data_IF_739504077577
#
_entry.id   IF_739504077577
#
_cell.length_a   1.000
_cell.length_b   1.000
_cell.length_c   1.000
_cell.angle_alpha   90.00
_cell.angle_beta   90.00
_cell.angle_gamma   90.00
#
_symmetry.space_group_name_H-M   'P 1'
#
loop_
_entity.id
_entity.type
_entity.pdbx_description
1 polymer ?
#
# COMPACT_ATOMS: atom_id res chain seq x y z
N UNK A 1 -21.42 -18.91 -14.84
CA UNK A 1 -21.41 -17.25 -14.54
C UNK A 1 -19.76 -17.22 -14.65
N UNK A 2 -19.36 -15.74 -16.53
CA UNK A 2 -18.23 -15.54 -15.97
C UNK A 2 -17.36 -14.81 -14.87
N UNK A 3 -15.98 -14.62 -14.64
CA UNK A 3 -15.28 -14.14 -13.93
C UNK A 3 -14.33 -13.23 -14.42
N UNK A 4 -14.12 -11.64 -13.60
CA UNK A 4 -13.18 -11.01 -14.14
C UNK A 4 -12.32 -11.20 -13.61
N UNK A 5 -10.81 -11.17 -14.90
CA UNK A 5 -9.42 -11.51 -13.94
C UNK A 5 -8.55 -10.20 -14.28
N UNK A 6 -8.23 -9.76 -13.52
CA UNK A 6 -7.57 -8.67 -13.05
C UNK A 6 -6.09 -9.16 -12.97
N UNK A 7 -4.82 -8.55 -14.05
CA UNK A 7 -3.85 -8.48 -13.72
C UNK A 7 -3.28 -7.13 -13.25
N UNK A 8 -2.65 -7.18 -12.38
CA UNK A 8 -1.62 -6.12 -11.68
C UNK A 8 -0.14 -6.35 -11.90
N UNK A 9 0.81 -5.55 -12.52
CA UNK A 9 1.85 -5.70 -12.89
C UNK A 9 2.44 -4.76 -12.42
N UNK A 10 3.56 -4.98 -11.43
CA UNK A 10 4.31 -4.40 -10.76
C UNK A 10 6.42 -4.86 -11.30
N UNK A 11 7.32 -3.91 -10.44
CA UNK A 11 8.72 -4.60 -11.47
C UNK A 11 9.00 -5.89 -11.15
N UNK A 12 8.59 -6.18 -10.03
CA UNK A 12 9.18 -7.82 -9.89
C UNK A 12 7.75 -8.44 -9.40
N UNK A 13 7.29 -8.23 -9.25
CA UNK A 13 5.49 -9.37 -9.32
C UNK A 13 4.25 -8.90 -10.26
N UNK A 14 3.71 -9.96 -10.26
CA UNK A 14 2.22 -9.43 -10.33
C UNK A 14 1.53 -10.32 -10.08
N UNK A 15 0.14 -9.71 -9.52
CA UNK A 15 -0.93 -10.03 -8.67
C UNK A 15 -2.03 -10.24 -9.90
N UNK A 16 -2.60 -11.70 -9.37
CA UNK A 16 -3.79 -11.46 -9.89
C UNK A 16 -5.14 -12.20 -9.21
N UNK A 17 -6.02 -11.10 -9.01
CA UNK A 17 -7.66 -11.11 -8.50
C UNK A 17 -8.83 -12.03 -10.05
N UNK A 18 -9.28 -12.83 -9.19
CA UNK A 18 -10.67 -13.57 -10.13
C UNK A 18 -11.70 -13.73 -9.75
N UNK A 19 -12.54 -12.58 -9.78
CA UNK A 19 -14.07 -12.78 -8.95
C UNK A 19 -14.96 -12.81 -10.14
N UNK A 20 -15.72 -14.16 -9.65
CA UNK A 20 -16.95 -13.96 -10.08
C UNK A 20 -17.98 -13.08 -10.60
N UNK A 21 -18.87 -12.75 -11.08
CA UNK A 21 -19.17 -11.64 -11.42
C UNK A 21 -20.66 -12.16 -12.27
N UNK A 22 -22.41 -11.37 -11.90
CA UNK A 22 -23.26 -11.25 -12.31
C UNK A 22 -23.52 -10.13 -13.17
N UNK A 23 -22.31 -9.05 -13.76
CA UNK A 23 -22.65 -8.11 -14.20
C UNK A 23 -22.25 -8.17 -15.74
N UNK A 24 -21.76 -9.57 -16.32
CA UNK A 24 -21.07 -10.00 -17.36
C UNK A 24 -21.18 -11.42 -18.18
N UNK A 25 -22.33 -11.20 -19.02
CA UNK A 25 -22.23 -12.13 -19.99
C UNK A 25 -23.35 -13.27 -19.28
N UNK A 26 -23.99 -12.70 -18.27
CA UNK A 26 -25.03 -13.52 -17.57
C UNK A 26 -26.36 -13.44 -17.91
N UNK A 27 -27.08 -14.26 -18.48
CA UNK A 27 -28.52 -14.49 -19.62
C UNK A 27 -29.63 -14.45 -18.29
N UNK A 28 -29.31 -15.37 -17.07
CA UNK A 28 -30.45 -15.38 -16.08
C UNK A 28 -30.51 -13.91 -15.35
N UNK A 29 -31.89 -14.08 -14.87
CA UNK A 29 -32.52 -13.35 -13.62
C UNK A 29 -31.51 -12.84 -12.56
N UNK A 30 -31.00 -11.68 -12.20
CA UNK A 30 -30.09 -10.59 -11.63
C UNK A 30 -30.59 -11.60 -10.20
N UNK A 31 -29.35 -12.32 -9.70
CA UNK A 31 -29.27 -12.58 -8.32
C UNK A 31 -29.54 -11.69 -7.31
N UNK A 32 -30.39 -11.91 -6.46
CA UNK A 32 -30.44 -10.23 -5.41
C UNK A 32 -29.25 -10.30 -4.55
N UNK A 33 -28.27 -9.00 -4.81
CA UNK A 33 -26.87 -9.07 -4.46
C UNK A 33 -27.47 -9.16 -2.49
N UNK A 34 -26.65 -9.61 -1.64
CA UNK A 34 -26.37 -9.10 -0.62
C UNK A 34 -26.53 -8.10 -0.37
N UNK A 35 -26.73 -7.31 0.45
CA UNK A 35 -25.77 -5.78 0.92
C UNK A 35 -25.24 -5.93 1.88
N UNK A 36 -23.82 -5.85 2.87
CA UNK A 36 -23.48 -5.82 3.43
C UNK A 36 -23.51 -5.39 4.68
N UNK A 37 -23.39 -5.69 5.85
CA UNK A 37 -23.59 -5.01 7.12
C UNK A 37 -22.80 -3.24 6.98
N UNK A 38 -23.36 -2.87 7.73
CA UNK A 38 -22.34 -1.54 8.54
C UNK A 38 -21.00 -2.11 8.76
N UNK A 39 -21.01 -3.01 9.76
CA UNK A 39 -19.78 -3.73 10.07
C UNK A 39 -18.69 -4.56 9.00
N UNK A 40 -19.63 -5.40 7.98
CA UNK A 40 -18.97 -5.91 6.91
C UNK A 40 -18.31 -4.96 5.87
N UNK A 41 -19.05 -3.81 5.71
CA UNK A 41 -18.90 -2.75 5.35
C UNK A 41 -17.36 -2.17 5.49
N UNK A 42 -17.14 -1.52 6.53
CA UNK A 42 -16.05 -1.48 7.43
C UNK A 42 -15.11 -1.98 7.44
N UNK A 43 -15.22 -3.67 7.36
CA UNK A 43 -13.98 -4.52 6.92
C UNK A 43 -13.93 -4.31 5.59
N UNK A 44 -14.40 -4.54 4.75
CA UNK A 44 -14.09 -4.02 3.07
C UNK A 44 -13.46 -2.82 2.74
N UNK A 45 -13.75 -1.95 3.20
CA UNK A 45 -13.18 -0.52 3.17
C UNK A 45 -11.95 -0.72 3.68
N UNK A 46 -11.44 -1.45 4.52
CA UNK A 46 -9.78 -1.47 5.47
C UNK A 46 -9.36 -2.16 4.66
N UNK A 47 -10.02 -3.39 4.30
CA UNK A 47 -8.94 -4.31 2.80
C UNK A 47 -8.87 -3.28 1.78
N UNK A 48 -9.76 -2.56 1.28
CA UNK A 48 -9.64 -2.14 0.01
C UNK A 48 -8.58 -0.62 0.28
N UNK A 49 -8.08 -0.20 1.72
CA UNK A 49 -7.37 0.78 1.73
C UNK A 49 -5.78 -0.16 2.10
N UNK A 50 -5.98 -0.75 2.58
CA UNK A 50 -4.51 -1.72 3.11
C UNK A 50 -4.31 -1.90 1.46
N UNK A 51 -5.07 -3.02 0.28
CA UNK A 51 -5.00 -3.10 -1.06
C UNK A 51 -3.77 -1.70 -1.76
N UNK A 52 -5.06 -0.77 -2.17
CA UNK A 52 -4.58 0.67 -2.25
C UNK A 52 -3.29 0.88 -1.70
N UNK A 53 -3.14 0.99 -0.86
CA UNK A 53 -1.64 1.72 0.02
C UNK A 53 -0.64 0.56 -0.82
N UNK A 54 -0.26 -0.91 -0.52
CA UNK A 54 0.36 -1.94 -0.74
C UNK A 54 0.44 -1.64 -2.39
N UNK A 55 -0.09 -1.63 -3.11
CA UNK A 55 0.10 -1.36 -4.56
C UNK A 55 0.36 0.01 -4.76
N UNK A 56 0.14 0.93 -3.95
CA UNK A 56 0.74 2.48 -4.49
C UNK A 56 2.65 1.99 -4.14
N UNK A 57 2.66 1.51 -2.84
CA UNK A 57 4.10 1.27 -2.01
C UNK A 57 4.64 0.22 -3.27
N UNK A 58 4.23 -0.59 -3.93
CA UNK A 58 5.10 -1.85 -4.39
C UNK A 58 5.02 -0.93 -5.96
N UNK A 59 4.13 0.01 -6.30
CA UNK A 59 4.64 0.70 -7.82
C UNK A 59 5.40 1.81 -7.59
N UNK A 60 5.86 2.04 -6.97
CA UNK A 60 6.98 3.26 -6.52
C UNK A 60 8.06 3.46 -6.04
N UNK A 61 8.10 2.03 -4.75
CA UNK A 61 9.29 2.03 -3.86
C UNK A 61 9.58 0.62 -4.16
N UNK A 62 10.69 0.17 -4.77
CA UNK A 62 11.11 -1.16 -4.86
C UNK A 62 12.94 -1.29 -5.10
N UNK A 63 13.55 -0.35 -4.73
CA UNK A 63 15.13 -0.27 -5.00
C UNK A 63 15.53 -0.63 -3.67
N UNK A 64 16.88 -0.88 -3.45
CA UNK A 64 17.49 -0.80 -1.95
C UNK A 64 17.78 0.01 -1.23
N UNK A 65 18.08 1.22 -2.03
CA UNK A 65 17.61 2.27 -1.10
C UNK A 65 16.45 3.35 -0.63
N UNK A 66 15.88 2.57 -0.83
CA UNK A 66 13.41 2.90 -0.37
C UNK A 66 13.92 2.60 1.06
N UNK A 67 12.69 3.33 1.71
CA UNK A 67 13.45 3.37 3.18
C UNK A 67 11.63 3.14 3.70
N UNK A 68 11.08 2.61 4.60
CA UNK A 68 10.39 2.67 5.81
C UNK A 68 10.48 3.76 6.86
N UNK A 69 10.71 4.48 7.22
CA UNK A 69 10.94 6.15 8.11
C UNK A 69 10.35 6.18 8.95
N UNK A 70 10.36 6.22 10.53
CA UNK A 70 9.70 6.07 11.61
C UNK A 70 10.45 7.55 12.02
N UNK A 71 9.36 8.50 12.17
CA UNK A 71 10.13 10.00 12.99
C UNK A 71 9.43 10.21 14.36
N UNK A 72 10.01 10.03 15.49
CA UNK A 72 9.26 10.28 16.87
C UNK A 72 10.33 11.81 17.19
N UNK A 73 9.83 11.92 18.26
CA UNK A 73 9.87 13.47 19.04
C UNK A 73 10.49 12.83 20.56
N UNK A 74 11.38 13.68 21.04
CA UNK A 74 11.90 13.79 22.26
C UNK A 74 10.34 13.73 23.56
N UNK A 75 10.96 13.55 24.73
CA UNK A 75 9.90 13.20 25.42
C UNK A 75 9.24 14.99 25.90
N UNK A 76 9.98 16.32 26.32
CA UNK A 76 10.07 17.53 26.14
C UNK A 76 10.30 18.16 24.87
N UNK A 77 10.15 17.34 23.80
CA UNK A 77 9.86 17.94 22.71
C UNK A 77 8.71 17.62 21.99
N UNK A 78 7.75 17.16 22.52
CA UNK A 78 6.36 16.44 21.58
C UNK A 78 5.63 17.91 21.73
N UNK A 79 5.33 18.13 20.16
CA UNK A 79 4.25 18.68 20.00
C UNK A 79 2.49 18.35 19.97
N UNK A 80 2.18 19.55 19.78
CA UNK A 80 0.32 19.55 19.56
C UNK A 80 0.43 19.15 17.77
N UNK A 81 -0.65 18.35 17.35
CA UNK A 81 -0.69 18.60 16.29
C UNK A 81 -0.50 18.80 15.34
N UNK A 82 -0.92 20.64 15.72
CA UNK A 82 -0.58 21.56 14.11
C UNK A 82 0.68 21.57 13.85
N UNK A 83 1.43 21.86 15.26
CA UNK A 83 2.88 22.02 15.29
C UNK A 83 3.33 20.68 14.36
N UNK A 84 3.44 19.44 14.79
CA UNK A 84 3.37 18.14 14.23
C UNK A 84 3.95 18.22 13.04
N UNK A 85 1.96 18.66 12.16
CA UNK A 85 1.99 18.81 11.05
C UNK A 85 2.99 20.07 10.00
N UNK A 86 3.47 20.95 10.71
CA UNK A 86 4.18 22.23 10.29
C UNK A 86 5.89 21.92 10.49
N UNK A 87 6.27 21.02 11.20
CA UNK A 87 7.94 20.60 11.67
C UNK A 87 7.80 19.62 10.42
N UNK A 88 6.85 18.13 10.00
CA UNK A 88 6.72 17.51 8.76
C UNK A 88 6.72 18.37 7.38
N UNK A 89 5.85 19.26 7.09
CA UNK A 89 5.81 19.94 6.36
C UNK A 89 7.12 20.56 6.01
N UNK A 90 7.80 21.29 6.76
CA UNK A 90 9.21 21.54 6.85
C UNK A 90 10.29 20.75 6.59
N UNK A 91 10.56 19.42 7.26
CA UNK A 91 11.33 18.69 6.86
C UNK A 91 11.12 18.20 5.19
N UNK A 92 9.93 17.98 4.87
CA UNK A 92 9.33 17.18 3.29
C UNK A 92 9.56 18.60 2.71
N UNK A 93 9.71 19.89 2.97
CA UNK A 93 10.24 21.03 1.55
C UNK A 93 11.95 21.11 1.87
N UNK A 94 12.53 20.86 2.93
CA UNK A 94 13.94 20.87 2.84
C UNK A 94 14.37 19.73 2.08
N UNK A 95 13.77 18.27 2.37
CA UNK A 95 14.72 16.81 1.42
C UNK A 95 14.00 17.25 0.13
N UNK A 96 12.91 17.79 -0.05
CA UNK A 96 12.82 17.86 -1.58
C UNK A 96 13.98 18.54 -2.61
N UNK A 97 14.03 19.73 -1.80
CA UNK A 97 14.89 20.82 -2.23
C UNK A 97 16.13 20.12 -2.55
N UNK A 98 17.16 19.58 -1.33
CA UNK A 98 18.20 18.55 -1.85
C UNK A 98 18.17 17.43 -2.45
N UNK A 99 16.93 16.66 -2.44
CA UNK A 99 16.78 15.97 -3.58
C UNK A 99 16.57 16.95 -5.19
N UNK A 100 15.95 18.07 -5.44
CA UNK A 100 16.10 18.46 -6.96
C UNK A 100 17.33 19.19 -7.25
N UNK A 101 18.35 19.46 -5.93
CA UNK A 101 19.86 19.91 -6.32
C UNK A 101 20.58 18.79 -6.64
N UNK A 102 20.43 17.52 -5.98
CA UNK A 102 21.08 16.02 -6.99
C UNK A 102 20.09 15.40 -7.96
N UNK A 103 19.51 16.28 -8.33
CA UNK A 103 18.57 15.79 -10.11
C UNK A 103 17.59 14.79 -9.60
N UNK A 104 17.32 14.39 -8.71
CA UNK A 104 15.94 13.06 -8.23
C UNK A 104 14.85 14.24 -7.73
N UNK A 105 13.77 13.20 -7.99
CA UNK A 105 12.86 13.65 -7.31
C UNK A 105 12.57 13.03 -5.97
N UNK A 106 11.48 13.49 -4.92
CA UNK A 106 11.21 12.85 -4.01
C UNK A 106 9.72 12.47 -4.15
N UNK A 107 10.13 11.05 -3.72
CA UNK A 107 8.66 10.27 -3.39
C UNK A 107 8.36 9.96 -2.50
N UNK A 108 7.52 10.13 -1.82
CA UNK A 108 6.85 9.45 -0.38
C UNK A 108 5.47 9.63 -0.04
N UNK A 109 5.02 8.54 0.89
CA UNK A 109 3.81 8.49 1.39
C UNK A 109 3.86 8.44 3.07
N UNK A 110 3.13 9.31 3.48
CA UNK A 110 2.94 10.27 4.94
C UNK A 110 2.35 9.15 5.49
N UNK A 111 2.02 8.83 6.76
CA UNK A 111 0.66 8.34 7.71
C UNK A 111 1.35 8.56 9.17
N UNK A 112 0.37 9.33 9.76
CA UNK A 112 1.01 10.24 10.79
C UNK A 112 0.00 9.17 11.76
N UNK A 113 0.69 8.88 13.12
CA UNK A 113 -0.46 8.41 14.27
C UNK A 113 -0.25 9.04 14.94
N UNK A 114 -1.47 9.33 16.26
CA UNK A 114 -1.62 10.65 17.25
C UNK A 114 -2.35 9.49 18.59
N UNK A 115 -1.00 8.91 19.07
CA UNK A 115 -1.67 7.59 20.08
C UNK A 115 -0.89 8.12 21.23
N UNK A 116 -2.17 8.12 22.31
CA UNK A 116 -1.58 8.49 23.55
C UNK A 116 -0.56 10.00 23.74
N UNK A 117 -0.48 10.66 23.48
CA UNK A 117 0.06 11.67 23.28
C UNK A 117 1.23 11.77 22.59
N UNK A 118 1.72 10.91 22.43
CA UNK A 118 2.72 10.68 21.45
C UNK A 118 2.69 10.66 19.97
N UNK A 119 3.69 11.24 18.95
CA UNK A 119 2.93 11.69 17.66
C UNK A 119 4.42 11.04 16.95
N UNK A 120 4.05 10.05 15.93
CA UNK A 120 4.98 9.41 15.14
C UNK A 120 4.16 9.77 14.14
N UNK A 121 5.33 10.23 12.74
CA UNK A 121 5.59 10.27 11.62
C UNK A 121 5.86 8.94 10.76
N UNK A 122 5.43 7.85 10.20
CA UNK A 122 5.68 6.70 9.14
C UNK A 122 5.90 7.30 8.21
N UNK A 123 6.78 7.22 7.26
CA UNK A 123 6.96 7.89 5.62
C UNK A 123 7.63 6.23 4.78
N UNK A 124 6.76 6.08 3.98
CA UNK A 124 7.65 5.49 2.80
C UNK A 124 8.55 6.47 2.25
N UNK A 125 9.29 5.79 1.81
CA UNK A 125 10.14 7.00 1.25
C UNK A 125 11.58 6.43 -0.22
N UNK A 126 11.20 7.42 -1.58
CA UNK A 126 12.27 6.92 -2.17
C UNK A 126 14.06 7.52 -1.61
N UNK A 127 14.68 6.39 -1.87
CA UNK A 127 16.23 7.45 -1.36
C UNK A 127 17.10 7.22 -2.64
N UNK A 128 18.07 8.48 -1.91
CA UNK A 128 19.52 8.51 -2.46
C UNK A 128 20.52 8.13 -1.67
N UNK A 129 21.76 8.38 -2.43
CA UNK A 129 23.14 7.78 -1.49
C UNK A 129 23.28 8.59 -0.07
N UNK A 130 22.44 9.57 0.04
CA UNK A 130 22.73 10.38 1.12
C UNK A 130 21.68 11.03 2.31
N UNK A 131 20.25 10.13 1.80
CA UNK A 131 18.68 10.31 2.40
C UNK A 131 18.99 10.19 4.01
N UNK A 132 19.50 9.36 4.15
CA UNK A 132 19.71 8.77 5.86
C UNK A 132 20.32 10.65 6.45
N UNK A 133 21.69 10.29 6.00
CA UNK A 133 22.06 12.22 6.66
C UNK A 133 21.21 13.05 6.34
N UNK A 134 20.67 13.66 5.38
CA UNK A 134 19.21 14.68 4.81
C UNK A 134 18.45 14.75 5.60
N UNK A 135 17.62 13.56 6.16
CA UNK A 135 16.66 13.16 7.27
C UNK A 135 16.98 13.39 8.57
N UNK A 136 18.49 13.32 9.01
CA UNK A 136 18.98 12.89 10.36
C UNK A 136 19.14 14.61 10.51
N UNK A 137 19.74 15.52 9.01
CA UNK A 137 20.46 17.31 9.14
C UNK A 137 19.09 18.15 9.73
N UNK A 138 17.94 17.22 9.32
CA UNK A 138 16.26 18.14 9.32
C UNK A 138 15.67 17.86 10.04
N UNK A 139 15.41 16.82 10.74
CA UNK A 139 15.01 16.43 11.94
C UNK A 139 15.76 16.43 13.74
N UNK A 140 15.21 17.06 13.85
CA UNK A 140 15.74 17.82 15.02
C UNK A 140 15.09 17.47 16.37
N UNK A 141 14.02 17.01 16.25
CA UNK A 141 13.15 16.93 17.15
C UNK A 141 13.07 15.21 17.67
N UNK A 142 13.84 14.36 17.16
CA UNK A 142 13.79 13.49 17.98
C UNK A 142 14.67 12.10 17.25
N UNK A 143 14.14 10.64 16.83
CA UNK A 143 15.40 9.80 16.58
C UNK A 143 14.59 9.76 15.14
N UNK A 144 14.92 9.53 13.88
CA UNK A 144 14.69 8.56 13.07
C UNK A 144 15.14 7.21 12.80
N UNK A 145 14.29 6.54 12.93
CA UNK A 145 14.08 4.88 12.48
C UNK A 145 13.48 4.51 11.07
N UNK A 146 15.45 3.93 10.41
CA UNK A 146 15.33 3.78 9.44
C UNK A 146 15.40 2.14 8.85
N UNK A 147 14.19 1.59 8.26
CA UNK A 147 14.14 -0.09 8.06
C UNK A 147 13.91 0.01 6.43
N UNK A 148 14.98 -0.77 5.85
CA UNK A 148 14.84 -0.93 4.40
C UNK A 148 13.54 -1.84 3.61
N UNK A 149 13.21 -1.08 2.42
CA UNK A 149 12.28 -1.66 1.96
C UNK A 149 12.38 -2.84 0.70
N UNK A 150 13.63 -3.75 0.91
CA UNK A 150 14.25 -4.48 -0.64
C UNK A 150 13.21 -5.90 -0.32
N UNK A 151 12.50 -6.33 0.82
CA UNK A 151 11.69 -7.40 0.87
C UNK A 151 10.08 -6.99 0.25
N UNK A 152 10.09 -7.85 -0.89
CA UNK A 152 8.45 -7.52 -1.38
C UNK A 152 7.72 -7.92 0.09
N UNK A 153 7.71 -9.47 0.51
CA UNK A 153 6.90 -9.86 1.08
C UNK A 153 6.05 -8.95 2.25
N UNK A 154 6.82 -8.29 2.63
CA UNK A 154 6.86 -7.43 4.29
C UNK A 154 6.17 -6.14 4.03
N UNK A 155 6.18 -5.94 2.19
CA UNK A 155 5.16 -4.45 1.82
C UNK A 155 3.53 -4.69 2.06
N UNK A 156 3.29 -5.99 2.20
CA UNK A 156 2.06 -6.39 2.31
C UNK A 156 2.00 -5.98 4.11
N UNK A 157 2.38 -6.11 4.94
CA UNK A 157 2.23 -5.96 6.32
C UNK A 157 2.47 -4.43 6.50
N UNK A 158 3.58 -4.00 5.77
CA UNK A 158 4.04 -2.37 6.15
C UNK A 158 2.17 -1.78 5.71
N UNK A 159 1.99 -2.16 4.36
CA UNK A 159 0.50 -1.54 4.64
C UNK A 159 -0.59 -1.68 5.15
N UNK A 160 -0.55 -3.13 5.72
CA UNK A 160 -2.09 -3.70 6.63
C UNK A 160 -1.41 -2.25 8.52
N UNK A 161 0.08 -2.59 8.51
CA UNK A 161 0.11 -1.78 9.54
C UNK A 161 0.13 -0.26 9.74
N UNK A 162 0.36 0.31 8.70
CA UNK A 162 -0.41 1.63 8.72
C UNK A 162 -1.07 2.15 8.51
N UNK A 163 -2.13 0.99 7.60
CA UNK A 163 -3.39 1.21 7.78
C UNK A 163 -4.49 1.09 9.03
N UNK A 164 -3.79 0.28 9.66
CA UNK A 164 -4.19 0.20 11.21
C UNK A 164 -3.86 0.80 12.20
N UNK A 165 -2.62 1.96 12.28
CA UNK A 165 -2.47 3.28 13.06
C UNK A 165 -3.35 4.21 13.15
N UNK A 166 -3.57 4.43 11.63
CA UNK A 166 -4.63 5.38 11.63
C UNK A 166 -6.05 5.35 11.85
N UNK A 167 -6.90 4.01 11.36
CA UNK A 167 -8.07 3.35 11.60
C UNK A 167 -8.86 4.71 12.73
N UNK A 168 -8.40 4.21 14.36
CA UNK A 168 -8.91 5.19 14.78
C UNK A 168 -9.20 6.48 14.65
N UNK A 169 -7.72 7.15 14.12
CA UNK A 169 -7.91 8.92 14.34
C UNK A 169 -8.62 9.23 12.70
N UNK A 170 -8.67 7.89 11.97
CA UNK A 170 -9.44 8.47 10.77
C UNK A 170 -10.92 7.91 10.73
N UNK A 171 -11.16 7.64 11.39
CA UNK A 171 -12.27 7.86 11.86
C UNK A 171 -13.47 8.94 12.53
N UNK A 172 -12.71 8.82 13.50
CA UNK A 172 -12.82 9.77 14.64
C UNK A 172 -13.00 11.01 13.47
N UNK A 173 -12.08 11.58 12.39
CA UNK A 173 -11.70 12.82 12.04
C UNK A 173 -11.19 13.71 13.05
N UNK A 174 -10.74 13.71 14.11
CA UNK A 174 -10.46 14.18 14.79
C UNK A 174 -8.80 15.32 14.51
N UNK A 175 -7.81 14.87 13.99
CA UNK A 175 -6.65 15.11 13.60
C UNK A 175 -6.45 14.88 12.23
N UNK A 176 -7.17 14.39 10.81
CA UNK A 176 -7.10 13.98 9.80
C UNK A 176 -8.23 13.73 8.94
N UNK A 177 -8.53 14.21 7.90
CA UNK A 177 -9.42 13.97 7.16
C UNK A 177 -9.28 12.87 6.09
N UNK A 178 -8.00 12.36 5.82
CA UNK A 178 -7.22 11.23 4.99
C UNK A 178 -6.19 10.02 5.64
N UNK A 179 -6.18 9.09 5.53
CA UNK A 179 -5.81 7.87 6.08
C UNK A 179 -3.81 8.17 6.13
N UNK A 180 -3.63 8.94 4.72
CA UNK A 180 -2.29 9.08 4.34
C UNK A 180 -2.14 9.95 3.35
N UNK A 181 -1.18 10.50 3.23
CA UNK A 181 -1.13 11.63 2.27
C UNK A 181 0.34 10.96 1.35
N UNK A 182 0.21 11.37 0.08
CA UNK A 182 1.69 11.37 -1.00
C UNK A 182 2.24 12.27 -1.92
N UNK A 183 3.07 12.21 -2.12
CA UNK A 183 3.65 13.01 -3.22
C UNK A 183 2.73 12.73 -4.45
N UNK A 184 2.82 13.99 -5.50
CA UNK A 184 2.31 14.12 -6.55
C UNK A 184 2.66 13.27 -7.59
N UNK A 185 3.97 13.03 -7.62
CA UNK A 185 4.46 12.07 -8.46
C UNK A 185 4.75 10.72 -8.87
N UNK A 186 3.77 10.34 -7.43
CA UNK A 186 3.57 8.72 -7.59
C UNK A 186 2.69 8.38 -8.56
N UNK A 187 3.43 7.16 -9.45
CA UNK A 187 2.26 5.81 -10.59
C UNK A 187 1.34 5.00 -9.49
N UNK A 188 0.84 5.12 -10.59
CA UNK A 188 -0.49 3.81 -9.74
C UNK A 188 0.25 2.91 -10.82
N UNK A 189 -0.44 1.96 -10.48
CA UNK A 189 -0.30 0.08 -11.38
C UNK A 189 -0.90 0.20 -12.24
N UNK A 190 -0.58 -0.51 -13.44
CA UNK A 190 -1.39 -0.52 -14.69
C UNK A 190 -1.82 -1.93 -14.27
N UNK A 191 -3.03 -2.12 -14.13
CA UNK A 191 -4.33 -3.20 -14.39
C UNK A 191 -4.73 -3.19 -15.42
N UNK A 192 -4.64 -4.09 -15.69
CA UNK A 192 -5.32 -5.33 -16.73
C UNK A 192 -6.59 -5.67 -16.37
N UNK A 193 -7.93 -5.77 -17.23
CA UNK A 193 -9.12 -6.30 -16.56
C UNK A 193 -9.76 -7.21 -17.99
N UNK A 194 -9.63 -8.38 -17.49
CA UNK A 194 -10.47 -9.42 -19.03
C UNK A 194 -11.24 -10.06 -18.45
N UNK A 195 -12.45 -10.17 -19.14
CA UNK A 195 -13.94 -10.56 -18.87
C UNK A 195 -13.08 -12.65 -19.21
N UNK A 196 -13.21 -13.44 -18.48
CA UNK A 196 -13.23 -15.07 -18.73
C UNK A 196 -14.55 -15.58 -18.77
N UNK A 197 -14.52 -16.12 -19.58
CA UNK A 197 -16.11 -16.81 -19.91
C UNK A 197 -15.81 -18.63 -19.54
N UNK A 198 -15.78 -18.70 -18.42
CA UNK A 198 -15.71 -19.90 -17.64
C UNK A 198 -16.50 -19.95 -16.34
N UNK A 199 -16.61 -20.99 -15.98
CA UNK A 199 -17.47 -21.34 -15.16
C UNK A 199 -17.12 -22.08 -13.74
N UNK A 200 -15.54 -22.11 -13.60
CA UNK A 200 -14.57 -22.42 -12.91
C UNK A 200 -13.19 -21.60 -12.97
N UNK A 201 -12.75 -21.83 -11.65
CA UNK A 201 -11.17 -21.28 -12.11
C UNK A 201 -10.40 -22.28 -12.33
N UNK A 202 -9.00 -22.24 -12.81
CA UNK A 202 -8.10 -23.73 -13.02
C UNK A 202 -7.80 -23.52 -11.92
N UNK A 203 -8.04 -25.65 -12.01
CA UNK A 203 -7.27 -26.05 -10.43
C UNK A 203 -5.79 -26.20 -10.22
N UNK A 204 -5.26 -26.13 -11.43
CA UNK A 204 -3.83 -25.84 -11.47
C UNK A 204 -2.89 -24.12 -12.23
N UNK A 205 -2.44 -23.76 -11.35
CA UNK A 205 -2.38 -21.88 -11.53
C UNK A 205 -0.71 -22.55 -11.88
N UNK A 206 -0.82 -21.79 -13.23
CA UNK A 206 0.46 -21.66 -13.85
C UNK A 206 1.22 -20.63 -13.93
N UNK A 207 2.32 -20.17 -13.66
CA UNK A 207 3.12 -18.92 -13.11
C UNK A 207 3.29 -18.44 -14.99
N UNK A 208 3.79 -17.40 -15.05
CA UNK A 208 4.44 -17.00 -16.60
C UNK A 208 5.14 -17.36 -16.54
N UNK A 209 6.24 -16.82 -17.64
CA UNK A 209 7.54 -17.12 -17.92
C UNK A 209 8.64 -16.29 -17.31
N UNK A 210 9.18 -16.77 -16.24
CA UNK A 210 10.37 -16.14 -15.51
C UNK A 210 10.42 -15.50 -14.37
N UNK A 211 8.69 -16.52 -13.42
CA UNK A 211 8.08 -16.02 -12.77
C UNK A 211 7.91 -17.17 -12.32
N UNK A 212 7.60 -17.25 -10.67
CA UNK A 212 6.88 -18.64 -9.86
C UNK A 212 5.83 -17.85 -8.97
N UNK A 213 5.35 -18.96 -8.42
CA UNK A 213 3.63 -18.54 -7.51
C UNK A 213 4.16 -18.35 -6.07
N UNK A 214 3.90 -17.71 -5.89
CA UNK A 214 3.83 -17.61 -4.34
C UNK A 214 2.95 -18.09 -3.65
N UNK A 215 2.76 -19.50 -2.75
CA UNK A 215 2.32 -20.43 -2.77
C UNK A 215 1.36 -19.62 -1.43
N UNK A 216 1.71 -19.15 -0.63
CA UNK A 216 1.45 -18.06 0.59
C UNK A 216 0.30 -17.62 0.26
N UNK A 217 0.53 -16.80 -0.15
CA UNK A 217 -0.13 -15.43 -1.48
C UNK A 217 -1.89 -16.36 -2.14
N UNK A 218 -1.97 -17.33 -2.31
CA UNK A 218 -3.09 -18.16 -3.02
C UNK A 218 -4.07 -18.20 -2.01
N UNK A 219 -5.22 -17.36 -2.15
CA UNK A 219 -6.17 -17.09 -1.44
C UNK A 219 -7.87 -17.75 -2.47
N UNK A 220 -8.47 -18.17 -1.96
CA UNK A 220 -9.77 -18.76 -2.66
C UNK A 220 -10.78 -18.59 -1.58
N UNK A 221 -11.80 -17.91 -1.90
CA UNK A 221 -13.15 -18.12 -0.73
C UNK A 221 -14.10 -17.38 -1.37
N UNK A 222 -15.47 -16.80 -1.06
CA UNK A 222 -16.46 -16.38 -1.05
C UNK A 222 -16.06 -15.22 -0.61
N UNK A 223 -16.65 -14.04 -1.27
CA UNK A 223 -16.28 -12.52 -0.61
C UNK A 223 -17.81 -12.14 -0.18
N UNK A 224 -18.04 -11.06 0.30
CA UNK A 224 -18.86 -10.59 1.11
C UNK A 224 -20.48 -10.08 0.51
N UNK A 225 -20.45 -10.93 -0.85
CA UNK A 225 -21.54 -10.40 -1.77
C UNK A 225 -21.81 -11.70 -2.52
N UNK A 226 -20.82 -13.07 -2.15
CA UNK A 226 -21.53 -14.23 -2.44
C UNK A 226 -20.70 -14.79 -3.34
N UNK A 227 -19.96 -14.29 -4.24
CA UNK A 227 -18.99 -14.30 -5.07
C UNK A 227 -17.78 -15.32 -4.85
N UNK A 228 -17.45 -16.18 -5.67
CA UNK A 228 -16.05 -16.87 -5.27
C UNK A 228 -14.82 -16.18 -5.85
N UNK A 229 -13.80 -15.93 -5.39
CA UNK A 229 -12.50 -15.36 -5.67
C UNK A 229 -11.37 -16.07 -5.22
N UNK A 230 -10.72 -16.00 -6.50
CA UNK A 230 -9.24 -16.05 -6.47
C UNK A 230 -8.20 -15.44 -6.22
N UNK A 231 -7.64 -15.24 -5.78
CA UNK A 231 -5.95 -14.27 -5.53
C UNK A 231 -5.00 -15.23 -5.36
N UNK A 232 -3.71 -14.48 -6.00
CA UNK A 232 -2.35 -14.92 -6.51
C UNK A 232 -1.84 -13.99 -6.44
N UNK A 233 -0.09 -14.24 -6.04
CA UNK A 233 0.88 -13.66 -6.51
C UNK A 233 1.82 -14.43 -7.27
N UNK A 234 2.37 -13.86 -8.15
CA UNK A 234 4.07 -13.94 -9.17
C UNK A 234 4.82 -13.72 -8.94
N UNK A 235 6.19 -13.89 -8.37
CA UNK A 235 7.20 -13.25 -8.02
C UNK A 235 8.26 -13.62 -8.74
N UNK A 236 8.78 -12.49 -9.66
CA UNK A 236 9.77 -12.46 -10.82
C UNK A 236 11.19 -13.38 -10.39
N UNK A 237 11.74 -14.36 -11.21
CA UNK A 237 12.15 -15.04 -10.64
C UNK A 237 14.01 -14.09 -10.80
N UNK A 238 14.94 -14.03 -9.69
CA UNK A 238 16.15 -12.96 -9.88
C UNK A 238 17.18 -13.84 -10.83
N UNK A 239 17.78 -13.36 -11.69
CA UNK A 239 18.87 -14.16 -12.45
C UNK A 239 20.04 -13.92 -11.43
N UNK A 240 20.50 -15.21 -10.96
CA UNK A 240 21.96 -14.65 -10.03
C UNK A 240 22.95 -14.45 -10.99
N UNK A 241 22.99 -13.29 -11.30
CA UNK A 241 24.51 -12.45 -11.56
C UNK A 241 25.86 -13.06 -11.24
#
# INVERSE_FOLDING_TARGET
MPYLKKVIKFKNSIEIEKVFSGKYGWKGKPQKKRTPTPEEMKVINRRQAIKKLRWKIKANFNEIDDYHLVLTYKKDQRPDADEAKRRLKNLIQNVRRQYKKRGHDLKYIIVTEYKNKAIHHHLVINGISDTMKLICHYWKYGHPNFTPLYEEESLGELAEYLVKETDKTFREKVHQKQRYRCSRNLVEPDIKVEVVRANTFRKKIKPCAGYYIDKPSIVEGINEFGYRYQFYTMVKIKKLE
#
